data_IF_727486586975
#
_entry.id   IF_727486586975
#
_cell.length_a   1.000
_cell.length_b   1.000
_cell.length_c   1.000
_cell.angle_alpha   90.00
_cell.angle_beta   90.00
_cell.angle_gamma   90.00
#
_symmetry.space_group_name_H-M   'P 1'
#
loop_
_entity.id
_entity.type
_entity.pdbx_description
1 polymer ?
#
# COMPACT_ATOMS: atom_id res chain seq x y z
N UNK A 1 43.06 -31.67 8.68
CA UNK A 1 43.00 -30.02 8.23
C UNK A 1 42.42 -29.65 7.11
N UNK A 2 42.83 -30.30 5.75
CA UNK A 2 42.00 -30.33 4.75
C UNK A 2 40.05 -29.91 4.63
N UNK A 3 39.40 -31.22 5.84
CA UNK A 3 38.47 -30.99 5.84
C UNK A 3 37.77 -30.22 6.45
N UNK A 4 38.38 -29.48 7.39
CA UNK A 4 37.84 -28.28 8.32
C UNK A 4 38.04 -26.83 7.23
N UNK A 5 38.59 -26.97 6.31
CA UNK A 5 38.57 -25.96 5.23
C UNK A 5 37.27 -25.91 4.30
N UNK A 6 36.72 -27.19 4.20
CA UNK A 6 35.78 -27.68 3.33
C UNK A 6 34.23 -27.06 4.19
N UNK A 7 34.20 -27.38 5.03
CA UNK A 7 32.91 -27.50 6.68
C UNK A 7 33.06 -25.78 6.70
N UNK A 8 33.90 -25.37 6.30
CA UNK A 8 33.93 -23.75 6.91
C UNK A 8 33.59 -22.93 5.64
N UNK A 9 33.78 -23.27 4.16
CA UNK A 9 33.85 -22.61 3.03
C UNK A 9 32.02 -22.94 2.74
N UNK A 10 31.56 -24.42 2.80
CA UNK A 10 30.25 -24.68 3.34
C UNK A 10 29.30 -24.32 3.95
N UNK A 11 29.62 -23.99 5.39
CA UNK A 11 28.90 -22.68 6.43
C UNK A 11 28.89 -21.08 5.56
N UNK A 12 30.48 -21.15 5.25
CA UNK A 12 30.21 -19.50 4.59
C UNK A 12 29.34 -19.72 3.77
N UNK A 13 28.90 -20.50 2.51
CA UNK A 13 27.92 -20.18 1.60
C UNK A 13 26.70 -20.46 1.83
N UNK A 14 26.36 -21.12 2.88
CA UNK A 14 24.53 -21.44 3.53
C UNK A 14 24.34 -19.78 4.24
N UNK A 15 25.64 -18.86 4.88
CA UNK A 15 24.92 -17.98 5.62
C UNK A 15 25.08 -16.96 4.82
N UNK A 16 25.62 -17.14 3.49
CA UNK A 16 25.55 -15.97 2.66
C UNK A 16 24.36 -16.30 1.73
N UNK A 17 23.83 -17.52 1.55
CA UNK A 17 22.55 -17.68 0.91
C UNK A 17 21.14 -17.45 1.98
N UNK A 18 21.22 -17.41 3.32
CA UNK A 18 20.33 -17.36 3.96
C UNK A 18 20.47 -16.04 4.39
N UNK A 19 21.66 -14.98 4.18
CA UNK A 19 21.05 -13.40 4.21
C UNK A 19 20.64 -12.58 3.20
N UNK A 20 20.99 -13.17 2.24
CA UNK A 20 20.11 -12.72 0.82
C UNK A 20 18.86 -12.97 0.74
N UNK A 21 18.32 -14.04 1.25
CA UNK A 21 16.81 -14.91 1.21
C UNK A 21 16.26 -13.64 2.72
N UNK A 22 16.99 -13.26 3.33
CA UNK A 22 16.72 -12.41 4.56
C UNK A 22 16.40 -11.38 4.18
N UNK A 23 17.44 -10.69 3.45
CA UNK A 23 17.45 -9.35 3.10
C UNK A 23 16.04 -9.08 2.15
N UNK A 24 16.01 -9.91 0.57
CA UNK A 24 15.21 -9.99 0.61
C UNK A 24 13.44 -10.30 0.82
N UNK A 25 13.37 -10.66 1.45
CA UNK A 25 12.39 -10.75 2.11
C UNK A 25 11.71 -9.43 3.00
N UNK A 26 13.02 -8.70 3.31
CA UNK A 26 12.73 -8.03 4.64
C UNK A 26 12.42 -6.59 3.64
N UNK A 27 12.85 -6.65 2.45
CA UNK A 27 13.19 -5.54 1.53
C UNK A 27 11.24 -5.60 0.93
N UNK A 28 11.00 -6.53 0.52
CA UNK A 28 9.59 -7.23 -0.16
C UNK A 28 8.32 -6.50 1.23
N UNK A 29 8.77 -7.15 2.21
CA UNK A 29 7.70 -7.01 3.25
C UNK A 29 7.48 -5.01 3.84
N UNK A 30 9.05 -4.61 3.30
CA UNK A 30 8.96 -3.16 3.64
C UNK A 30 8.40 -2.49 2.33
N UNK A 31 9.03 -2.84 1.28
CA UNK A 31 7.53 -2.56 0.10
C UNK A 31 6.53 -2.74 0.14
N UNK A 32 5.62 -3.28 0.33
CA UNK A 32 4.26 -3.84 0.55
C UNK A 32 3.51 -2.82 1.65
N UNK A 33 4.31 -2.88 2.82
CA UNK A 33 3.99 -1.78 4.10
C UNK A 33 4.34 -0.35 3.39
N UNK A 34 5.46 0.03 2.42
CA UNK A 34 5.42 1.48 1.96
C UNK A 34 4.12 1.65 0.67
N UNK A 35 3.55 0.49 0.45
CA UNK A 35 2.11 0.86 -0.38
C UNK A 35 1.29 1.31 0.38
N UNK A 36 0.93 2.65 0.86
CA UNK A 36 0.14 3.24 1.65
C UNK A 36 -1.13 3.00 0.35
N UNK A 37 -2.18 2.67 1.15
CA UNK A 37 -3.58 2.40 0.36
C UNK A 37 -4.18 3.49 -0.11
N UNK A 38 -3.40 4.00 -1.24
CA UNK A 38 -3.89 5.33 -2.18
C UNK A 38 -5.39 4.83 -2.85
N UNK A 39 -6.25 3.71 -2.70
CA UNK A 39 -7.57 3.86 -2.74
C UNK A 39 -8.88 3.75 -1.41
N UNK A 40 -8.04 5.13 -0.62
CA UNK A 40 -9.18 5.78 -0.32
C UNK A 40 -10.35 6.04 -1.33
N UNK A 41 -11.28 5.76 -1.91
CA UNK A 41 -12.01 5.96 -2.75
C UNK A 41 -13.42 6.29 -1.96
N UNK A 42 -13.04 7.56 -1.00
CA UNK A 42 -14.10 8.18 -0.27
C UNK A 42 -14.10 9.78 -0.62
N UNK A 43 -13.99 10.56 -1.73
CA UNK A 43 -14.34 11.58 -2.61
C UNK A 43 -16.23 11.37 -2.54
N UNK A 44 -16.29 12.14 -1.33
CA UNK A 44 -17.69 12.37 -1.39
C UNK A 44 -17.98 13.12 -2.41
N UNK A 45 -18.87 13.70 -3.43
CA UNK A 45 -19.11 14.73 -3.86
C UNK A 45 -19.92 15.03 -3.42
N UNK A 46 -20.22 16.20 -3.33
CA UNK A 46 -21.45 17.35 -2.72
C UNK A 46 -22.23 17.20 -4.02
N UNK A 47 -23.52 17.60 -3.91
CA UNK A 47 -24.31 17.83 -5.13
C UNK A 47 -24.86 18.96 -4.58
N UNK A 48 -25.19 20.35 -5.41
CA UNK A 48 -25.89 21.15 -5.22
C UNK A 48 -26.89 21.37 -5.93
N UNK A 49 -27.88 21.75 -5.70
CA UNK A 49 -29.05 22.46 -6.74
C UNK A 49 -29.63 23.12 -6.23
N UNK A 50 -31.18 24.19 -6.95
CA UNK A 50 -32.46 24.88 -6.48
C UNK A 50 -33.61 24.68 -6.83
N UNK A 51 -34.14 24.52 -5.94
CA UNK A 51 -35.28 24.01 -6.01
C UNK A 51 -35.96 24.64 -7.02
N UNK A 52 -36.95 25.30 -8.09
CA UNK A 52 -37.43 26.41 -8.91
C UNK A 52 -39.06 25.97 -8.79
N UNK A 53 -39.52 26.99 -8.31
CA UNK A 53 -41.37 26.58 -9.53
C UNK A 53 -41.39 26.76 -10.69
N UNK A 54 -42.66 26.62 -10.83
CA UNK A 54 -43.15 26.98 -12.43
C UNK A 54 -43.01 28.21 -12.75
N UNK A 55 -43.01 29.30 -12.59
CA UNK A 55 -42.20 30.83 -12.69
C UNK A 55 -41.16 30.94 -13.15
N UNK A 56 -40.48 30.16 -12.19
CA UNK A 56 -38.42 30.14 -12.17
C UNK A 56 -38.06 30.94 -11.19
N UNK A 57 -39.00 31.04 -10.21
CA UNK A 57 -38.56 31.42 -9.08
C UNK A 57 -37.92 30.34 -7.94
N UNK A 58 -36.65 30.80 -7.39
CA UNK A 58 -35.94 29.52 -5.93
C UNK A 58 -37.28 29.64 -4.72
N UNK A 59 -37.26 28.25 -4.35
CA UNK A 59 -37.90 28.05 -3.48
C UNK A 59 -37.51 27.75 -2.29
N UNK A 60 -37.18 28.61 -1.29
CA UNK A 60 -36.27 28.58 -0.08
C UNK A 60 -36.96 27.67 0.58
N UNK A 61 -35.77 26.40 1.31
CA UNK A 61 -35.81 25.65 2.35
C UNK A 61 -36.76 23.89 1.81
N UNK A 62 -36.80 24.26 0.08
CA UNK A 62 -37.43 23.03 -0.08
C UNK A 62 -36.54 21.70 0.01
N UNK A 63 -37.28 20.72 0.33
CA UNK A 63 -36.84 19.38 0.70
C UNK A 63 -36.18 18.46 -0.47
N UNK A 64 -35.56 18.10 -1.07
CA UNK A 64 -35.48 17.15 -1.88
C UNK A 64 -35.19 15.97 -1.84
#
# INVERSE_FOLDING_TARGET
>A
MFDQYQEQHKMSTLNIRFIRVYVAFVSALLLVTSLEQAWAQGSTAAVVGTVNDMSGAAIPGASV
#
